data_IF_277929881275
#
_entry.id   IF_277929881275
#
_cell.length_a   1.000
_cell.length_b   1.000
_cell.length_c   1.000
_cell.angle_alpha   90.00
_cell.angle_beta   90.00
_cell.angle_gamma   90.00
#
_symmetry.space_group_name_H-M   'P 1'
#
loop_
_entity.id
_entity.type
_entity.pdbx_description
1 polymer ?
#
# COMPACT_ATOMS: atom_id res chain seq x y z
N UNK A 1 -27.18 -31.94 -29.91
CA UNK A 1 -26.08 -32.64 -29.67
C UNK A 1 -24.62 -31.94 -29.32
N UNK A 2 -24.40 -31.24 -30.31
CA UNK A 2 -23.01 -30.41 -31.08
C UNK A 2 -22.56 -29.61 -29.55
N UNK A 3 -23.81 -28.99 -29.65
CA UNK A 3 -22.83 -27.62 -28.05
C UNK A 3 -22.96 -28.10 -27.00
N UNK A 4 -23.30 -28.89 -26.57
CA UNK A 4 -22.89 -29.86 -25.26
C UNK A 4 -21.67 -30.76 -25.70
N UNK A 5 -21.14 -31.70 -26.19
CA UNK A 5 -20.03 -32.22 -26.71
C UNK A 5 -19.08 -30.75 -26.94
N UNK A 6 -18.93 -29.66 -27.56
CA UNK A 6 -18.43 -29.03 -27.45
C UNK A 6 -18.28 -28.31 -25.58
N UNK A 7 -19.01 -28.21 -25.26
CA UNK A 7 -18.54 -27.37 -23.52
C UNK A 7 -18.34 -28.43 -23.04
N UNK A 8 -18.22 -30.11 -22.97
CA UNK A 8 -17.97 -30.83 -22.43
C UNK A 8 -16.64 -30.85 -22.72
N UNK A 9 -16.38 -30.99 -24.12
CA UNK A 9 -14.80 -31.22 -24.33
C UNK A 9 -13.79 -30.10 -23.64
N UNK A 10 -14.41 -29.03 -23.79
CA UNK A 10 -13.87 -27.56 -22.80
C UNK A 10 -13.79 -28.19 -21.39
N UNK A 11 -14.81 -28.39 -20.79
CA UNK A 11 -14.78 -28.57 -19.47
C UNK A 11 -14.17 -30.23 -19.03
N UNK A 12 -14.00 -30.88 -19.84
CA UNK A 12 -13.03 -32.02 -19.44
C UNK A 12 -11.04 -31.62 -19.12
N UNK A 13 -11.21 -29.99 -19.93
CA UNK A 13 -9.80 -30.03 -20.37
C UNK A 13 -9.34 -29.32 -18.79
N UNK A 14 -8.08 -29.23 -18.28
CA UNK A 14 -7.39 -28.48 -17.07
C UNK A 14 -7.85 -27.47 -17.01
N UNK A 15 -8.13 -26.41 -18.05
CA UNK A 15 -8.62 -25.16 -18.07
C UNK A 15 -9.47 -24.75 -16.96
N UNK A 16 -10.36 -25.59 -16.66
CA UNK A 16 -11.77 -25.63 -15.70
C UNK A 16 -10.94 -25.76 -14.00
N UNK A 17 -9.64 -26.34 -13.97
CA UNK A 17 -9.48 -26.40 -12.78
C UNK A 17 -8.15 -25.36 -12.73
N UNK A 18 -7.61 -25.29 -13.39
CA UNK A 18 -6.55 -23.78 -13.63
C UNK A 18 -7.52 -22.46 -13.32
N UNK A 19 -8.40 -21.91 -13.99
CA UNK A 19 -9.34 -21.32 -13.59
C UNK A 19 -9.78 -20.42 -11.85
N UNK A 20 -10.05 -22.24 -11.19
CA UNK A 20 -10.66 -22.35 -10.03
C UNK A 20 -9.55 -22.64 -8.75
N UNK A 21 -8.35 -22.70 -9.29
CA UNK A 21 -7.19 -22.41 -8.86
C UNK A 21 -6.64 -21.55 -8.63
N UNK A 22 -6.45 -20.34 -9.63
CA UNK A 22 -5.62 -19.38 -9.74
C UNK A 22 -7.11 -18.46 -8.89
N UNK A 23 -8.54 -18.57 -9.12
CA UNK A 23 -8.87 -18.02 -8.49
C UNK A 23 -9.03 -17.72 -6.93
N UNK A 24 -9.12 -19.18 -6.38
CA UNK A 24 -8.62 -19.22 -4.79
C UNK A 24 -7.87 -18.94 -4.64
N UNK A 25 -6.07 -19.06 -5.47
CA UNK A 25 -4.96 -18.13 -5.45
C UNK A 25 -5.05 -16.43 -4.77
N UNK A 26 -5.95 -15.67 -6.06
CA UNK A 26 -6.32 -14.50 -5.79
C UNK A 26 -6.78 -14.22 -4.47
N UNK A 27 -8.10 -15.19 -4.02
CA UNK A 27 -9.20 -14.46 -3.24
C UNK A 27 -7.79 -14.88 -1.63
N UNK A 28 -7.00 -16.15 -1.97
CA UNK A 28 -5.91 -16.21 -0.84
C UNK A 28 -4.82 -15.10 -0.77
N UNK A 29 -4.29 -14.71 -1.97
CA UNK A 29 -3.68 -13.16 -1.97
C UNK A 29 -3.90 -12.19 -1.60
N UNK A 30 -5.21 -11.91 -1.49
CA UNK A 30 -5.96 -10.68 -1.26
C UNK A 30 -5.83 -10.77 0.39
N UNK A 31 -6.78 -11.92 0.94
CA UNK A 31 -6.39 -12.04 2.70
C UNK A 31 -5.17 -11.98 2.83
N UNK A 32 -3.58 -12.24 2.27
CA UNK A 32 -2.39 -12.03 2.74
C UNK A 32 -1.98 -10.89 3.21
N UNK A 33 -1.92 -10.44 4.27
CA UNK A 33 -1.93 -9.25 5.02
C UNK A 33 -1.12 -8.15 4.85
N UNK A 34 -0.19 -7.94 3.61
CA UNK A 34 1.09 -7.41 3.14
C UNK A 34 1.07 -5.83 2.97
N UNK A 35 -0.56 -5.34 2.84
CA UNK A 35 -0.51 -4.03 2.84
C UNK A 35 -0.89 -3.22 3.93
N UNK A 36 -0.95 -3.59 5.26
CA UNK A 36 -1.31 -2.96 6.62
C UNK A 36 0.09 -2.14 7.10
N UNK A 37 1.24 -2.61 7.05
CA UNK A 37 2.29 -1.77 7.60
C UNK A 37 2.34 -0.49 7.21
N UNK A 38 2.13 -0.49 5.03
CA UNK A 38 2.28 0.80 4.68
C UNK A 38 1.04 1.85 4.79
N UNK A 39 -0.30 1.35 4.83
CA UNK A 39 -1.43 2.01 5.75
C UNK A 39 -1.29 3.05 7.30
N UNK A 40 -0.99 1.67 7.69
CA UNK A 40 -0.66 2.75 8.79
C UNK A 40 0.92 3.65 9.08
N UNK A 41 1.24 3.72 8.38
CA UNK A 41 2.60 4.32 8.02
C UNK A 41 2.21 5.92 7.50
N UNK A 42 1.44 5.64 6.58
CA UNK A 42 0.56 7.04 5.91
C UNK A 42 -0.55 7.17 6.57
N UNK A 43 -0.83 6.71 7.45
CA UNK A 43 -2.04 7.22 8.49
C UNK A 43 -2.02 7.88 9.63
N UNK A 44 -0.19 7.88 10.15
CA UNK A 44 0.39 8.23 10.99
C UNK A 44 1.01 9.28 10.79
N UNK A 45 1.44 9.51 9.40
CA UNK A 45 2.77 10.50 9.10
C UNK A 45 1.62 11.67 9.45
N UNK A 46 0.31 12.30 9.34
CA UNK A 46 -0.26 13.20 9.31
C UNK A 46 -0.48 14.06 10.98
N UNK A 47 -0.43 12.96 11.88
CA UNK A 47 -0.11 12.88 13.08
C UNK A 47 0.97 12.96 13.82
N UNK A 48 1.89 12.77 13.25
CA UNK A 48 3.86 12.61 13.61
C UNK A 48 3.96 13.90 14.12
N UNK A 49 3.27 14.97 13.74
CA UNK A 49 3.64 16.21 14.46
C UNK A 49 2.68 16.83 15.67
N UNK A 50 1.50 16.09 15.91
CA UNK A 50 0.70 16.38 16.58
C UNK A 50 1.57 16.28 18.34
N UNK A 51 2.07 15.23 18.51
CA UNK A 51 3.44 15.05 19.74
C UNK A 51 3.99 15.99 20.05
N UNK A 52 4.60 16.44 18.77
CA UNK A 52 6.10 17.40 18.95
C UNK A 52 5.59 18.84 18.09
N UNK A 53 4.79 19.75 18.42
CA UNK A 53 4.78 21.13 17.11
C UNK A 53 5.93 21.11 17.14
N UNK A 54 6.41 21.52 15.75
CA UNK A 54 7.43 22.06 15.33
C UNK A 54 7.59 24.10 16.04
N UNK A 55 8.48 23.50 17.66
CA UNK A 55 8.74 24.15 18.27
C UNK A 55 9.23 25.81 17.30
N UNK A 56 8.69 26.71 17.45
CA UNK A 56 8.86 28.04 16.85
C UNK A 56 10.18 28.37 17.04
N UNK A 57 11.00 27.39 16.02
CA UNK A 57 12.69 27.06 16.32
C UNK A 57 13.26 27.05 14.96
N UNK A 58 12.68 26.77 14.29
CA UNK A 58 13.40 26.41 12.87
C UNK A 58 13.74 27.88 12.27
N UNK A 59 15.03 27.69 12.92
CA UNK A 59 16.05 28.78 12.50
C UNK A 59 15.67 30.39 12.14
N UNK A 60 15.43 30.69 12.87
CA UNK A 60 16.43 32.45 12.48
C UNK A 60 17.75 32.32 12.47
N UNK A 61 18.62 32.47 11.43
CA UNK A 61 19.72 32.77 11.35
C UNK A 61 20.18 33.97 12.45
N UNK A 62 20.50 33.89 13.67
CA UNK A 62 21.27 34.80 14.50
C UNK A 62 22.50 34.90 14.06
N UNK A 63 22.93 35.51 12.98
CA UNK A 63 24.04 35.79 12.92
C UNK A 63 24.13 37.04 13.45
N UNK A 64 25.48 36.73 14.81
CA UNK A 64 25.62 37.93 15.68
C UNK A 64 26.73 38.85 15.34
N UNK A 65 26.66 39.87 14.34
CA UNK A 65 26.91 41.11 14.18
C UNK A 65 26.31 41.92 14.40
N UNK A 66 25.71 42.24 15.87
CA UNK A 66 26.29 43.56 16.39
C UNK A 66 27.95 43.41 17.21
N UNK A 67 28.58 43.79 16.33
CA UNK A 67 29.79 43.96 16.74
C UNK A 67 30.65 45.20 15.72
N UNK A 68 30.63 46.62 16.71
CA UNK A 68 31.45 47.53 16.08
C UNK A 68 30.47 48.57 15.69
N UNK A 69 30.17 49.55 17.03
CA UNK A 69 29.95 51.00 17.27
C UNK A 69 31.42 51.39 16.94
N UNK A 70 31.15 52.24 16.38
CA UNK A 70 32.35 52.96 15.62
C UNK A 70 31.97 53.74 14.46
#
# INVERSE_FOLDING_TARGET
METYTLLRSFADSWYLLFMTAFFVGIIAWAWRPGSRKVQDEVANSIFRNDDRPAGDGAQAPSNGLSQGAR
#
